data_IF_933753571855
#
_entry.id   IF_933753571855
#
_cell.length_a   1.000
_cell.length_b   1.000
_cell.length_c   1.000
_cell.angle_alpha   90.00
_cell.angle_beta   90.00
_cell.angle_gamma   90.00
#
_symmetry.space_group_name_H-M   'P 1'
#
loop_
_entity.id
_entity.type
_entity.pdbx_description
1 polymer ?
#
# COMPACT_ATOMS: atom_id res chain seq x y z
N UNK A 1 1.87 33.06 -17.55
CA UNK A 1 2.03 32.40 -16.43
C UNK A 1 3.15 32.37 -15.84
N UNK A 2 3.33 33.16 -14.45
CA UNK A 2 4.68 32.93 -14.48
C UNK A 2 5.30 31.54 -14.05
N UNK A 3 6.27 30.85 -14.17
CA UNK A 3 7.11 29.84 -13.99
C UNK A 3 7.98 29.89 -13.05
N UNK A 4 7.35 29.19 -11.59
CA UNK A 4 7.95 28.97 -10.35
C UNK A 4 9.20 28.22 -10.41
N UNK A 5 10.29 28.46 -10.62
CA UNK A 5 11.60 27.54 -10.53
C UNK A 5 11.13 26.35 -10.08
N UNK A 6 11.88 25.83 -10.67
CA UNK A 6 11.67 24.19 -9.73
C UNK A 6 13.28 24.15 -9.59
N UNK A 7 13.60 23.97 -8.16
CA UNK A 7 14.48 24.00 -7.40
C UNK A 7 14.96 21.95 -7.74
N UNK A 8 15.95 21.51 -8.68
CA UNK A 8 16.16 20.38 -8.64
C UNK A 8 14.98 19.85 -9.23
N UNK A 9 15.09 19.08 -10.38
CA UNK A 9 13.96 17.97 -11.00
C UNK A 9 14.41 16.74 -10.73
N UNK A 10 15.74 16.14 -10.33
CA UNK A 10 16.47 15.44 -9.73
C UNK A 10 16.04 14.66 -8.53
N UNK A 11 15.18 15.55 -7.47
CA UNK A 11 15.12 14.74 -6.41
C UNK A 11 13.53 14.31 -5.96
N UNK A 12 12.83 13.33 -5.32
CA UNK A 12 11.49 13.06 -5.87
C UNK A 12 10.48 14.19 -4.38
N UNK A 13 11.90 14.39 -3.30
CA UNK A 13 11.55 15.62 -2.33
C UNK A 13 10.81 16.69 -2.89
N UNK A 14 11.28 17.21 -3.96
CA UNK A 14 10.79 18.51 -4.32
C UNK A 14 9.52 18.74 -4.81
N UNK A 15 9.15 17.49 -5.18
CA UNK A 15 7.16 17.39 -5.92
C UNK A 15 6.60 17.82 -4.42
N UNK A 16 7.04 16.79 -3.12
CA UNK A 16 6.06 17.12 -1.80
C UNK A 16 6.10 18.02 -1.64
N UNK A 17 7.28 19.24 -1.66
CA UNK A 17 6.98 20.77 -1.06
C UNK A 17 6.13 21.42 -2.09
N UNK A 18 5.77 20.50 -3.31
CA UNK A 18 4.62 21.61 -4.19
C UNK A 18 3.78 21.36 -4.08
N UNK A 19 3.20 20.41 -3.41
CA UNK A 19 2.32 19.51 -3.33
C UNK A 19 1.66 19.67 -1.46
N UNK A 20 2.44 20.37 -1.20
CA UNK A 20 2.24 20.86 0.26
C UNK A 20 0.96 21.08 0.83
N UNK A 21 0.07 21.73 0.36
CA UNK A 21 -0.80 22.32 0.85
C UNK A 21 -2.59 20.57 0.63
N UNK A 22 -2.28 20.13 -0.05
CA UNK A 22 -3.02 18.84 -0.18
C UNK A 22 -2.31 17.61 1.07
N UNK A 23 -1.10 17.84 1.00
CA UNK A 23 -0.08 16.96 2.18
C UNK A 23 -0.78 17.33 3.53
N UNK A 24 -0.93 18.59 3.63
CA UNK A 24 -1.20 19.12 4.95
C UNK A 24 -2.77 18.83 5.75
N UNK A 25 -3.69 19.24 4.74
CA UNK A 25 -4.87 18.37 4.61
C UNK A 25 -5.30 16.98 5.07
N UNK A 26 -3.98 16.15 4.08
CA UNK A 26 -3.86 15.09 4.24
C UNK A 26 -3.76 14.73 5.80
N UNK A 27 -2.75 15.02 6.11
CA UNK A 27 -2.09 15.28 7.84
C UNK A 27 -3.26 15.29 8.57
N UNK A 28 -3.89 16.64 8.57
CA UNK A 28 -4.80 17.23 9.79
C UNK A 28 -6.03 16.08 9.53
N UNK A 29 -6.71 15.97 8.22
CA UNK A 29 -7.79 14.93 8.58
C UNK A 29 -7.35 13.71 8.55
N UNK A 30 -6.15 13.36 8.48
CA UNK A 30 -5.79 12.13 8.95
C UNK A 30 -5.78 11.89 10.45
N UNK A 31 -4.98 13.06 11.28
CA UNK A 31 -4.71 12.82 12.51
C UNK A 31 -6.01 13.20 13.84
N UNK A 32 -6.96 14.37 12.83
CA UNK A 32 -8.51 13.69 13.50
C UNK A 32 -9.20 12.48 13.66
N UNK A 33 -8.96 12.17 12.00
CA UNK A 33 -9.59 10.71 12.38
C UNK A 33 -8.88 9.21 12.62
N UNK A 34 -7.46 9.43 12.78
CA UNK A 34 -6.25 8.34 13.61
C UNK A 34 -6.84 8.60 15.23
N UNK A 35 -6.88 9.92 15.78
CA UNK A 35 -7.52 10.37 17.36
C UNK A 35 -8.83 9.72 17.45
N UNK A 36 -9.79 10.16 16.60
CA UNK A 36 -11.23 10.02 16.98
C UNK A 36 -11.53 8.38 16.97
N UNK A 37 -10.16 7.92 16.11
CA UNK A 37 -10.27 6.40 16.26
C UNK A 37 -10.26 5.51 17.53
N UNK A 38 -9.50 6.23 18.79
CA UNK A 38 -9.16 5.68 19.90
C UNK A 38 -10.66 5.98 20.72
N UNK A 39 -11.75 7.12 20.41
CA UNK A 39 -13.49 7.08 20.85
C UNK A 39 -13.62 5.55 20.74
N UNK A 40 -13.82 4.73 19.98
CA UNK A 40 -14.23 3.40 19.56
C UNK A 40 -14.13 2.83 21.07
N UNK A 41 -13.05 2.63 21.50
CA UNK A 41 -12.71 1.38 22.40
C UNK A 41 -12.98 2.11 23.75
N UNK A 42 -13.00 3.45 23.72
CA UNK A 42 -12.98 4.65 25.05
C UNK A 42 -14.99 4.53 25.06
N UNK A 43 -15.81 4.63 24.14
CA UNK A 43 -16.99 4.26 24.02
C UNK A 43 -17.54 3.35 24.53
N UNK A 44 -16.93 2.29 24.00
CA UNK A 44 -17.21 0.91 24.04
C UNK A 44 -17.10 0.33 26.12
N UNK A 45 -15.60 0.92 26.45
CA UNK A 45 -15.36 0.74 27.80
C UNK A 45 -16.58 0.96 28.70
N UNK A 46 -17.19 2.53 28.69
CA UNK A 46 -18.36 2.62 29.03
C UNK A 46 -19.15 2.45 29.05
N UNK A 47 -19.92 1.64 27.81
CA UNK A 47 -21.25 1.38 27.71
C UNK A 47 -21.21 0.01 28.28
N UNK A 48 -20.03 -0.75 28.42
CA UNK A 48 -19.83 -2.28 29.05
C UNK A 48 -20.02 -1.59 30.13
N UNK A 49 -19.73 -0.84 31.13
CA UNK A 49 -19.47 -0.32 32.67
C UNK A 49 -20.61 0.20 32.66
N UNK A 50 -21.59 0.86 31.64
CA UNK A 50 -22.93 1.87 32.43
C UNK A 50 -23.74 0.55 32.10
N UNK A 51 -23.67 -0.53 30.85
CA UNK A 51 -24.17 -1.58 31.03
C UNK A 51 -24.44 -2.64 32.12
N UNK A 52 -23.59 -2.78 33.23
CA UNK A 52 -22.99 -3.53 34.11
C UNK A 52 -23.35 -2.50 35.44
N UNK A 53 -23.35 -1.30 35.40
CA UNK A 53 -24.17 -0.29 36.39
C UNK A 53 -25.88 -0.56 36.00
N UNK A 54 -26.30 -0.70 35.58
CA UNK A 54 -27.70 -0.41 35.15
C UNK A 54 -27.90 -1.82 36.10
N UNK A 55 -27.33 -3.26 35.41
CA UNK A 55 -27.95 -4.67 35.74
C UNK A 55 -27.81 -4.68 37.52
N UNK A 56 -26.76 -3.57 38.38
CA UNK A 56 -26.74 -3.95 39.64
C UNK A 56 -28.08 -2.52 40.02
N UNK A 57 -28.87 -1.79 39.24
CA UNK A 57 -29.75 -1.19 39.50
C UNK A 57 -29.13 0.29 40.33
N UNK A 58 -27.95 0.60 39.54
CA UNK A 58 -27.15 1.76 40.41
C UNK A 58 -27.86 3.00 38.99
N UNK A 59 -27.99 2.95 38.04
CA UNK A 59 -27.78 4.09 37.31
C UNK A 59 -29.28 4.08 36.23
N UNK A 60 -29.72 5.10 36.14
CA UNK A 60 -30.92 5.50 34.82
C UNK A 60 -30.02 4.89 33.56
N UNK A 61 -31.10 4.17 32.95
CA UNK A 61 -31.56 4.19 31.43
C UNK A 61 -31.05 5.05 30.73
N UNK A 62 -31.98 5.71 31.10
CA UNK A 62 -31.76 7.54 30.05
C UNK A 62 -29.91 7.94 30.47
N UNK A 63 -29.34 7.95 30.41
CA UNK A 63 -27.87 7.96 30.91
C UNK A 63 -27.18 7.34 29.85
N UNK A 64 -27.45 5.86 29.78
CA UNK A 64 -26.74 5.11 28.84
C UNK A 64 -27.67 5.13 27.09
N UNK A 65 -28.41 5.94 26.92
CA UNK A 65 -28.93 6.01 25.74
C UNK A 65 -28.34 7.38 25.41
N UNK A 66 -28.13 8.41 26.32
CA UNK A 66 -27.60 9.39 25.60
C UNK A 66 -25.91 9.20 25.48
N UNK A 67 -25.28 8.54 26.37
CA UNK A 67 -24.00 7.26 26.20
C UNK A 67 -24.10 7.36 24.71
N UNK A 68 -25.44 6.32 24.32
CA UNK A 68 -25.05 5.63 23.01
C UNK A 68 -25.17 6.60 21.68
N UNK A 69 -26.04 7.55 21.93
CA UNK A 69 -26.40 8.87 20.87
C UNK A 69 -25.07 9.44 20.73
N UNK A 70 -24.61 9.57 21.88
CA UNK A 70 -22.81 10.33 21.34
C UNK A 70 -21.92 9.50 21.04
N UNK A 71 -22.06 8.64 21.35
CA UNK A 71 -21.12 7.60 20.67
C UNK A 71 -21.36 7.23 18.81
N UNK A 72 -22.65 7.26 18.86
CA UNK A 72 -23.13 7.24 17.22
C UNK A 72 -22.99 8.45 16.41
N UNK A 73 -22.35 9.40 16.94
CA UNK A 73 -22.61 10.76 16.21
C UNK A 73 -20.72 10.83 16.23
N UNK A 74 -20.40 10.94 17.64
CA UNK A 74 -18.75 10.43 17.38
C UNK A 74 -18.41 9.55 16.38
N UNK A 75 -18.73 8.40 16.29
CA UNK A 75 -18.14 7.53 14.95
C UNK A 75 -18.71 7.96 13.18
N UNK A 76 -20.00 8.43 13.74
CA UNK A 76 -20.05 8.86 12.29
C UNK A 76 -19.59 10.13 11.93
N UNK A 77 -19.34 11.16 13.13
CA UNK A 77 -18.41 12.34 12.41
C UNK A 77 -16.96 11.72 12.01
N UNK A 78 -15.96 10.57 12.73
CA UNK A 78 -15.10 9.70 12.38
C UNK A 78 -14.72 9.40 10.70
N UNK A 79 -15.64 8.42 10.83
CA UNK A 79 -16.46 8.19 9.39
C UNK A 79 -16.29 8.87 8.27
N UNK A 80 -17.34 10.13 8.51
CA UNK A 80 -17.08 11.37 7.53
C UNK A 80 -15.48 11.69 7.07
N UNK A 81 -14.30 12.25 8.56
CA UNK A 81 -13.42 12.49 8.60
C UNK A 81 -13.10 11.58 7.35
N UNK A 82 -12.42 10.12 7.94
CA UNK A 82 -12.36 9.39 7.29
C UNK A 82 -12.60 9.06 5.54
N UNK A 83 -13.77 9.34 4.91
CA UNK A 83 -13.92 9.65 3.66
C UNK A 83 -13.59 11.11 3.05
N UNK A 84 -13.39 11.68 3.98
CA UNK A 84 -12.70 13.28 3.33
C UNK A 84 -11.46 12.61 2.92
N UNK A 85 -10.67 12.44 3.79
CA UNK A 85 -9.24 11.78 3.62
C UNK A 85 -8.94 10.85 2.32
N UNK A 86 -9.75 10.14 2.76
CA UNK A 86 -9.86 8.84 1.57
C UNK A 86 -9.56 9.40 0.22
N UNK A 87 -10.48 10.33 0.00
CA UNK A 87 -10.83 10.89 -1.46
C UNK A 87 -9.51 12.31 -1.57
N UNK A 88 -9.43 12.86 -0.57
CA UNK A 88 -7.98 14.02 -0.53
C UNK A 88 -7.02 13.06 -1.08
N UNK A 89 -6.09 11.96 -0.82
CA UNK A 89 -5.56 11.60 -1.24
C UNK A 89 -5.53 10.50 -1.92
N UNK A 90 -6.77 10.23 -2.80
CA UNK A 90 -6.70 9.79 -4.07
C UNK A 90 -6.69 11.48 -4.74
N UNK A 91 -7.52 11.92 -4.82
CA UNK A 91 -6.84 13.43 -5.61
C UNK A 91 -5.77 13.99 -5.85
N UNK A 92 -4.79 13.42 -4.67
CA UNK A 92 -3.18 13.76 -4.44
C UNK A 92 -2.47 13.31 -5.73
N UNK A 93 -3.33 11.87 -5.56
CA UNK A 93 -2.02 10.98 -6.16
C UNK A 93 -2.78 11.01 -7.97
N UNK A 94 -3.62 11.59 -8.38
CA UNK A 94 -4.09 11.91 -9.56
C UNK A 94 -3.42 13.28 -9.88
N UNK A 95 -3.57 13.80 -8.92
CA UNK A 95 -2.74 15.49 -9.03
C UNK A 95 -1.68 15.22 -9.48
N UNK A 96 -0.45 14.33 -8.80
CA UNK A 96 0.74 14.32 -9.08
C UNK A 96 1.37 13.30 -10.07
N UNK A 97 0.35 12.64 -10.30
CA UNK A 97 0.65 11.60 -11.81
C UNK A 97 0.14 12.20 -12.92
N UNK A 98 -0.62 13.52 -13.06
CA UNK A 98 -1.18 14.11 -14.19
C UNK A 98 0.17 14.80 -14.36
N UNK A 99 0.79 15.06 -13.67
CA UNK A 99 1.85 16.86 -13.08
C UNK A 99 3.29 15.91 -13.81
N UNK A 100 3.52 14.69 -13.35
CA UNK A 100 4.42 14.20 -13.47
C UNK A 100 4.99 13.63 -15.24
N UNK A 101 3.71 13.43 -15.46
CA UNK A 101 3.24 12.67 -17.23
C UNK A 101 3.40 13.87 -17.94
N UNK A 102 2.71 15.25 -18.03
CA UNK A 102 3.29 16.57 -18.25
C UNK A 102 4.43 16.97 -18.47
N UNK A 103 5.26 17.13 -17.61
CA UNK A 103 6.83 16.74 -17.30
C UNK A 103 7.65 15.95 -18.04
N UNK A 104 7.00 14.89 -18.35
CA UNK A 104 7.56 13.80 -19.14
C UNK A 104 7.41 13.91 -20.47
N UNK A 105 6.10 14.48 -20.85
CA UNK A 105 5.91 14.38 -22.17
C UNK A 105 6.40 15.65 -22.88
N UNK A 106 6.11 16.78 -22.07
CA UNK A 106 7.32 17.70 -22.12
C UNK A 106 8.68 18.16 -22.39
N UNK A 107 9.09 17.00 -21.90
CA UNK A 107 10.70 16.50 -22.37
C UNK A 107 11.37 15.95 -22.83
N UNK A 108 9.80 15.09 -23.40
CA UNK A 108 10.35 13.87 -24.54
C UNK A 108 9.88 14.56 -26.33
N UNK A 109 9.05 16.03 -26.00
CA UNK A 109 8.63 16.68 -27.07
C UNK A 109 9.85 17.36 -27.52
N UNK A 110 10.70 18.04 -25.97
CA UNK A 110 11.91 19.12 -26.69
C UNK A 110 13.02 18.42 -26.95
N UNK A 111 13.54 17.45 -26.37
CA UNK A 111 14.36 16.29 -27.03
C UNK A 111 13.73 14.78 -27.82
N UNK A 112 14.69 14.78 -29.31
CA UNK A 112 14.51 13.77 -30.45
C UNK A 112 15.17 13.01 -29.69
N UNK A 113 14.18 11.96 -29.40
CA UNK A 113 14.93 10.27 -28.54
C UNK A 113 14.70 9.33 -29.61
N UNK A 114 15.12 9.43 -30.96
CA UNK A 114 15.09 8.76 -32.04
C UNK A 114 13.71 7.50 -32.37
N UNK A 115 14.04 6.93 -32.97
CA UNK A 115 12.94 5.93 -33.16
C UNK A 115 12.05 4.96 -32.08
N UNK A 116 12.65 5.13 -31.02
CA UNK A 116 12.39 4.13 -29.88
C UNK A 116 11.76 4.92 -28.96
N UNK A 117 11.34 6.90 -29.04
CA UNK A 117 10.50 7.29 -28.40
C UNK A 117 9.10 6.51 -27.85
N UNK A 118 8.79 5.62 -28.62
CA UNK A 118 7.47 5.62 -27.74
C UNK A 118 7.37 4.37 -26.97
N UNK A 119 8.33 3.25 -26.95
CA UNK A 119 8.80 2.52 -26.32
C UNK A 119 9.42 3.28 -24.78
N UNK A 120 10.18 4.14 -24.90
CA UNK A 120 10.81 5.16 -23.91
C UNK A 120 9.48 5.59 -23.32
N UNK A 121 8.63 6.49 -23.72
CA UNK A 121 7.49 7.44 -22.97
C UNK A 121 6.54 6.23 -22.74
N UNK A 122 6.45 4.68 -22.89
CA UNK A 122 4.87 3.77 -22.24
C UNK A 122 6.01 3.43 -21.21
N UNK A 123 7.25 3.26 -21.05
CA UNK A 123 8.30 2.73 -19.77
C UNK A 123 8.11 3.92 -18.60
N UNK A 124 8.47 5.18 -19.16
CA UNK A 124 8.59 5.70 -18.13
C UNK A 124 7.47 6.62 -17.78
N UNK A 125 6.14 6.17 -18.29
CA UNK A 125 4.76 6.79 -18.12
C UNK A 125 4.51 5.45 -16.91
N UNK A 126 4.74 4.07 -17.38
CA UNK A 126 4.70 3.10 -16.05
C UNK A 126 5.25 3.03 -14.80
N UNK A 127 6.88 3.59 -14.93
CA UNK A 127 7.83 4.01 -13.86
C UNK A 127 6.73 5.09 -13.05
N UNK A 128 6.19 6.02 -13.48
CA UNK A 128 5.41 7.40 -12.87
C UNK A 128 4.53 6.58 -12.09
N UNK A 129 3.52 6.18 -12.56
CA UNK A 129 2.42 5.22 -12.07
C UNK A 129 2.75 4.50 -10.55
N UNK A 130 3.60 3.33 -10.89
CA UNK A 130 4.46 3.13 -10.11
C UNK A 130 4.75 3.61 -9.00
N UNK A 131 5.55 4.77 -8.97
CA UNK A 131 6.19 5.57 -7.77
C UNK A 131 5.08 6.53 -7.00
N UNK A 132 4.19 7.31 -7.98
CA UNK A 132 3.27 7.61 -7.65
C UNK A 132 1.72 6.96 -6.50
N UNK A 133 1.59 5.34 -7.10
CA UNK A 133 0.86 5.06 -6.26
C UNK A 133 1.61 4.24 -4.92
N UNK A 134 2.78 3.96 -5.17
CA UNK A 134 4.13 3.76 -3.75
C UNK A 134 3.99 4.49 -3.02
N UNK A 135 3.87 5.86 -3.71
CA UNK A 135 4.16 7.78 -2.24
C UNK A 135 2.08 7.09 -2.16
N UNK A 136 1.34 6.90 -2.45
CA UNK A 136 0.21 7.41 -1.90
C UNK A 136 -0.22 6.15 -1.01
N UNK A 137 0.67 4.74 -1.06
CA UNK A 137 0.52 3.58 -0.27
C UNK A 137 1.39 3.91 0.64
N UNK A 138 2.45 4.43 0.60
CA UNK A 138 3.56 4.60 1.68
C UNK A 138 2.91 5.72 2.53
N UNK A 139 2.27 6.70 2.39
CA UNK A 139 2.06 8.05 3.53
C UNK A 139 0.25 7.33 3.70
N UNK A 140 -0.17 6.68 3.36
CA UNK A 140 -1.54 5.95 3.56
C UNK A 140 -1.14 5.37 5.18
N UNK A 141 -0.17 4.27 4.40
CA UNK A 141 -0.12 2.80 5.43
C UNK A 141 0.69 3.97 6.96
N UNK A 142 2.07 5.30 6.62
CA UNK A 142 2.54 5.47 7.64
C UNK A 142 1.64 6.23 8.85
N UNK A 143 0.47 7.07 7.69
CA UNK A 143 -0.42 8.12 8.85
C UNK A 143 -1.49 7.29 9.19
N UNK A 144 -2.15 6.45 8.57
CA UNK A 144 -3.22 5.25 8.94
C UNK A 144 -3.04 4.40 10.19
N UNK A 145 -1.54 3.95 9.82
CA UNK A 145 -1.51 2.37 10.73
C UNK A 145 -0.07 2.73 11.77
N UNK A 146 0.37 3.74 11.19
CA UNK A 146 1.32 4.18 12.19
C UNK A 146 1.13 4.97 13.41
N UNK A 147 0.18 5.62 12.79
CA UNK A 147 -0.09 7.08 14.11
C UNK A 147 -1.48 6.28 14.98
N UNK A 148 -2.19 5.44 14.36
CA UNK A 148 -3.02 4.77 14.75
C UNK A 148 -2.62 3.80 15.80
N UNK A 149 -1.45 3.12 15.87
CA UNK A 149 -0.70 2.32 16.62
C UNK A 149 -0.22 2.61 18.00
N UNK A 150 0.01 4.07 17.77
CA UNK A 150 0.72 4.99 18.52
C UNK A 150 -0.44 5.37 19.28
N UNK A 151 -1.58 5.74 19.12
CA UNK A 151 -2.42 6.40 19.49
C UNK A 151 -3.53 5.45 20.17
N UNK A 152 -3.47 3.94 19.91
CA UNK A 152 -4.02 3.25 20.86
C UNK A 152 -2.92 2.67 22.01
N UNK A 153 -1.63 2.66 21.72
CA UNK A 153 -0.40 2.20 22.49
C UNK A 153 -0.58 3.06 23.78
N UNK A 154 -0.82 4.67 23.39
CA UNK A 154 -0.75 5.86 24.92
C UNK A 154 -2.06 5.38 25.24
N UNK A 155 -3.20 5.06 24.42
CA UNK A 155 -4.53 4.81 25.47
C UNK A 155 -4.18 3.51 26.20
N UNK A 156 -3.69 2.73 25.92
CA UNK A 156 -3.38 1.42 26.74
C UNK A 156 -2.46 1.90 27.92
N UNK A 157 -1.42 2.10 27.70
CA UNK A 157 -0.68 2.57 29.06
C UNK A 157 -1.64 3.43 29.95
N UNK A 158 -2.36 4.54 29.07
CA UNK A 158 -2.81 5.39 30.10
C UNK A 158 -3.92 4.54 31.27
N UNK A 159 -4.80 3.04 30.37
CA UNK A 159 -5.41 2.63 31.35
C UNK A 159 -4.80 1.85 32.21
N UNK A 160 -4.18 1.01 31.46
CA UNK A 160 -3.27 -0.22 32.60
C UNK A 160 -1.61 -0.63 32.46
N UNK A 161 -0.57 -0.26 32.47
CA UNK A 161 0.57 -0.19 32.19
C UNK A 161 0.99 -1.35 32.44
N UNK A 162 0.37 -2.43 32.89
CA UNK A 162 0.79 -3.66 33.50
C UNK A 162 0.09 -4.46 32.46
N UNK A 163 -1.16 -4.69 32.41
CA UNK A 163 -1.87 -5.25 31.38
C UNK A 163 -1.17 -5.02 29.86
N UNK A 164 -0.89 -3.00 29.90
CA UNK A 164 -0.20 -3.07 28.05
C UNK A 164 0.79 -3.69 27.62
N UNK A 165 1.77 -3.93 28.67
CA UNK A 165 3.18 -4.18 28.78
C UNK A 165 3.21 -6.06 28.36
N UNK A 166 2.26 -6.66 28.92
CA UNK A 166 1.90 -8.18 28.68
C UNK A 166 1.43 -8.36 27.05
N UNK A 167 0.40 -7.49 26.64
CA UNK A 167 -0.37 -7.47 25.34
C UNK A 167 1.57 -7.28 24.81
N UNK A 168 1.83 -6.08 24.82
CA UNK A 168 2.96 -5.75 23.79
C UNK A 168 4.17 -6.92 23.40
N UNK A 169 4.41 -7.34 24.68
CA UNK A 169 5.18 -8.58 24.54
C UNK A 169 5.32 -9.72 23.21
N UNK A 170 4.13 -9.50 22.69
CA UNK A 170 3.71 -10.54 22.09
C UNK A 170 3.47 -10.10 20.51
N UNK A 171 3.81 -8.59 20.36
CA UNK A 171 4.05 -8.34 19.39
C UNK A 171 5.78 -8.07 18.79
N UNK A 172 6.71 -7.56 19.55
CA UNK A 172 8.06 -8.51 18.97
C UNK A 172 8.06 -9.98 18.54
N UNK A 173 7.68 -10.73 19.47
CA UNK A 173 7.91 -12.11 18.94
C UNK A 173 6.96 -12.61 17.50
N UNK A 174 6.13 -11.81 17.20
CA UNK A 174 5.16 -11.82 15.97
C UNK A 174 5.96 -10.63 14.73
N UNK A 175 6.83 -9.91 14.97
CA UNK A 175 7.72 -9.49 14.46
C UNK A 175 9.10 -9.97 14.12
N UNK A 176 9.42 -11.01 15.02
CA UNK A 176 10.50 -11.93 14.60
C UNK A 176 10.13 -12.86 13.70
N UNK A 177 8.81 -13.60 13.80
CA UNK A 177 8.01 -14.51 13.19
C UNK A 177 8.11 -14.03 11.32
N UNK A 178 7.60 -13.54 11.58
CA UNK A 178 7.74 -12.28 10.58
C UNK A 178 8.37 -12.10 9.55
N UNK A 179 9.88 -11.83 10.44
CA UNK A 179 11.10 -11.15 9.58
C UNK A 179 11.45 -12.63 9.07
N UNK A 180 11.01 -13.72 9.59
CA UNK A 180 11.69 -15.12 9.65
C UNK A 180 11.30 -15.57 8.28
N UNK A 181 9.83 -15.12 8.08
CA UNK A 181 8.86 -15.85 7.12
C UNK A 181 9.47 -14.75 5.57
N UNK A 182 9.19 -13.85 5.83
CA UNK A 182 9.93 -12.75 4.73
C UNK A 182 11.08 -12.99 4.18
N UNK A 183 12.35 -13.48 5.20
CA UNK A 183 13.45 -14.16 4.66
C UNK A 183 13.34 -15.17 3.08
N UNK A 184 12.11 -16.36 3.85
CA UNK A 184 12.18 -17.21 3.44
C UNK A 184 11.02 -16.95 2.05
N UNK A 185 10.35 -16.14 2.29
CA UNK A 185 9.14 -15.48 0.90
C UNK A 185 9.99 -14.59 -0.03
N UNK A 186 10.71 -13.78 0.31
CA UNK A 186 11.41 -13.26 -0.66
C UNK A 186 12.27 -13.79 -1.68
N UNK A 187 12.58 -15.05 -0.84
CA UNK A 187 14.07 -15.55 -1.61
C UNK A 187 12.89 -16.71 -2.79
N UNK A 188 12.17 -17.44 -2.41
CA UNK A 188 11.55 -18.23 -2.99
C UNK A 188 10.79 -17.36 -4.08
N UNK A 189 10.51 -16.30 -3.89
CA UNK A 189 9.56 -15.17 -5.27
C UNK A 189 10.51 -14.71 -5.93
N UNK A 190 12.23 -14.29 -5.59
CA UNK A 190 13.24 -14.17 -6.17
C UNK A 190 13.43 -15.07 -7.48
N UNK A 191 13.86 -16.38 -6.95
CA UNK A 191 13.73 -17.71 -7.36
C UNK A 191 12.79 -18.51 -9.05
N UNK A 192 11.08 -17.80 -8.12
CA UNK A 192 10.38 -17.77 -9.09
C UNK A 192 10.40 -16.48 -10.19
N UNK A 193 10.55 -15.38 -9.89
CA UNK A 193 10.75 -14.06 -10.97
C UNK A 193 12.29 -13.98 -11.93
N UNK A 194 13.37 -15.41 -11.58
CA UNK A 194 13.94 -15.39 -12.41
C UNK A 194 13.86 -16.68 -13.47
N UNK A 195 13.38 -17.82 -12.87
CA UNK A 195 12.23 -18.52 -14.13
C UNK A 195 11.33 -18.04 -14.90
N UNK A 196 10.40 -17.49 -14.24
CA UNK A 196 9.83 -16.47 -15.04
C UNK A 196 10.04 -15.80 -16.00
N UNK A 197 11.25 -15.09 -15.60
CA UNK A 197 11.99 -14.45 -16.87
C UNK A 197 12.20 -14.63 -17.79
N UNK A 198 13.18 -15.67 -17.36
CA UNK A 198 13.70 -17.16 -18.21
C UNK A 198 12.85 -17.76 -19.70
N UNK A 199 11.44 -18.27 -18.32
CA UNK A 199 9.83 -18.47 -19.48
C UNK A 199 9.84 -17.43 -20.33
N UNK A 200 9.45 -16.12 -20.22
CA UNK A 200 9.26 -14.92 -20.71
C UNK A 200 10.10 -14.86 -22.40
N UNK A 201 11.56 -14.95 -22.12
CA UNK A 201 11.87 -15.03 -22.55
C UNK A 201 12.35 -15.95 -23.78
N UNK A 202 12.32 -17.35 -23.33
CA UNK A 202 12.17 -18.78 -24.35
C UNK A 202 10.71 -18.13 -25.00
N UNK A 203 9.38 -17.40 -24.83
CA UNK A 203 8.20 -17.70 -25.25
C UNK A 203 8.51 -16.41 -26.31
N UNK A 204 9.28 -15.67 -26.25
CA UNK A 204 9.20 -14.34 -27.31
C UNK A 204 10.02 -14.34 -28.20
N UNK A 205 11.42 -15.62 -27.99
CA UNK A 205 12.19 -16.14 -29.29
C UNK A 205 11.44 -16.68 -30.31
N UNK A 206 10.80 -17.68 -29.05
CA UNK A 206 9.93 -18.83 -30.55
C UNK A 206 8.47 -18.00 -30.83
N UNK A 207 8.17 -17.07 -30.72
CA UNK A 207 6.85 -16.02 -31.37
C UNK A 207 8.19 -15.19 -32.06
N UNK A 208 8.79 -14.76 -31.99
CA UNK A 208 10.13 -13.95 -33.30
C UNK A 208 10.37 -14.56 -34.19
N UNK A 209 10.99 -15.58 -33.99
CA UNK A 209 11.54 -16.41 -34.49
C UNK A 209 11.29 -18.12 -35.24
N UNK A 210 9.69 -18.01 -34.87
CA UNK A 210 9.01 -19.29 -35.23
C UNK A 210 9.20 -19.40 -36.76
N UNK A 211 9.11 -18.51 -38.10
CA UNK A 211 9.39 -18.85 -39.02
C UNK A 211 10.91 -19.80 -39.33
N UNK A 212 11.85 -19.15 -38.53
CA UNK A 212 12.94 -19.58 -38.87
C UNK A 212 13.56 -20.77 -38.20
N UNK A 213 12.14 -21.24 -37.21
CA UNK A 213 12.27 -22.80 -36.35
C UNK A 213 11.60 -23.56 -37.57
N UNK A 214 11.10 -23.40 -37.87
CA UNK A 214 9.60 -24.14 -39.00
C UNK A 214 10.97 -24.56 -40.34
N UNK A 215 11.18 -23.54 -41.13
CA UNK A 215 12.05 -23.70 -41.95
C UNK A 215 13.61 -24.60 -41.60
N UNK A 216 14.18 -24.38 -40.39
CA UNK A 216 15.52 -25.42 -40.17
C UNK A 216 15.26 -26.43 -39.44
N UNK A 217 13.54 -27.12 -39.60
CA UNK A 217 13.35 -28.01 -38.90
C UNK A 217 13.51 -28.92 -37.08
N UNK A 218 13.46 -27.24 -36.39
CA UNK A 218 14.32 -27.27 -34.99
C UNK A 218 12.79 -26.92 -34.32
N UNK A 219 11.83 -27.52 -34.59
CA UNK A 219 10.38 -27.03 -33.68
C UNK A 219 10.61 -27.95 -32.57
N UNK A 220 11.01 -29.37 -32.79
CA UNK A 220 10.62 -30.25 -31.71
C UNK A 220 11.84 -29.89 -30.56
N UNK A 221 12.80 -30.09 -31.08
CA UNK A 221 13.99 -29.93 -29.63
C UNK A 221 13.63 -28.36 -28.91
N UNK A 222 12.95 -27.55 -29.96
CA UNK A 222 13.01 -26.31 -28.83
C UNK A 222 11.90 -26.23 -28.24
N UNK A 223 10.73 -27.05 -28.32
CA UNK A 223 9.55 -27.64 -27.64
C UNK A 223 9.81 -28.42 -26.25
N UNK A 224 10.77 -29.21 -26.57
CA UNK A 224 11.77 -30.05 -25.06
C UNK A 224 12.16 -28.98 -24.78
N UNK A 225 13.01 -27.89 -24.47
CA UNK A 225 13.52 -27.07 -23.93
C UNK A 225 12.33 -26.30 -23.02
N UNK A 226 11.67 -25.90 -23.98
CA UNK A 226 10.72 -24.90 -23.22
C UNK A 226 9.86 -26.26 -22.51
N UNK A 227 9.27 -27.31 -22.75
CA UNK A 227 8.53 -28.22 -21.79
C UNK A 227 9.58 -27.95 -20.59
N UNK A 228 10.74 -28.45 -20.70
CA UNK A 228 11.95 -28.44 -19.46
C UNK A 228 11.57 -27.44 -18.77
N UNK A 229 11.85 -26.02 -19.08
CA UNK A 229 11.72 -25.07 -18.87
C UNK A 229 10.31 -24.90 -17.69
N UNK A 230 9.20 -25.08 -18.96
CA UNK A 230 8.35 -24.85 -18.02
C UNK A 230 7.71 -25.69 -16.72
N UNK A 231 8.68 -26.78 -16.58
CA UNK A 231 8.21 -27.91 -15.21
C UNK A 231 9.29 -27.37 -14.45
N UNK A 232 10.19 -27.06 -14.67
CA UNK A 232 10.97 -25.97 -14.23
C UNK A 232 10.59 -24.99 -13.51
N UNK A 233 9.79 -24.54 -14.13
CA UNK A 233 8.87 -23.43 -13.35
C UNK A 233 7.96 -23.74 -12.42
N UNK A 234 7.16 -25.29 -12.91
CA UNK A 234 6.36 -25.09 -11.75
C UNK A 234 7.12 -25.82 -10.36
N UNK A 235 7.97 -26.57 -10.72
CA UNK A 235 9.01 -26.86 -9.27
C UNK A 235 8.83 -25.79 -8.63
N UNK A 236 9.31 -24.47 -9.34
CA UNK A 236 10.06 -23.41 -8.36
C UNK A 236 8.70 -22.75 -7.65
N UNK A 237 7.70 -22.89 -8.26
CA UNK A 237 5.88 -22.21 -7.62
C UNK A 237 5.88 -23.26 -6.95
N UNK A 238 6.25 -24.86 -6.74
CA UNK A 238 5.25 -25.54 -5.70
C UNK A 238 5.28 -25.04 -4.06
N UNK A 239 6.81 -24.62 -3.52
CA UNK A 239 6.95 -24.06 -2.56
C UNK A 239 5.96 -23.09 -2.31
N UNK A 240 5.70 -22.30 -3.05
CA UNK A 240 5.03 -20.90 -3.22
C UNK A 240 3.43 -21.14 -3.04
N UNK A 241 3.09 -22.18 -3.63
CA UNK A 241 1.23 -22.30 -3.75
C UNK A 241 1.44 -23.40 -2.25
N UNK A 242 1.42 -22.83 -1.33
CA UNK A 242 0.02 -23.40 -0.41
C UNK A 242 -0.86 -23.81 -1.07
N UNK A 243 -1.02 -25.17 -0.94
CA UNK A 243 -2.18 -25.68 -1.94
C UNK A 243 -3.74 -24.86 -1.49
N UNK A 244 -3.99 -24.26 -2.48
CA UNK A 244 -5.08 -23.54 -2.64
C UNK A 244 -6.39 -24.45 -2.55
N UNK A 245 -7.41 -24.11 -1.53
CA UNK A 245 -8.49 -24.70 -1.72
C UNK A 245 -9.27 -25.17 -2.77
#
# INVERSE_FOLDING_TARGET
MKQKNTRNPKKMTSYFWYEAPILVVVTISGLIYNIGMVAGPYFQGQLVQGLYDLLNHKILANRLIQLSLLYMLVIALVQVCRAIKRFSVRIFANHTSRRMRRLLYNTLLHRQFGDDTGSLMTKAISDVDSCVEGMRKFTTEIFDTGVVMIAYLAMLLYYDVRLTILACMFTPLAYVIANVLKKKVVKANKAYKESESVLNTMTLDRIVHAKTYRITGREQALNDRYEKQLTMNKKVLSPISLKGP
#
